data_IF_796867243403
#
_entry.id   IF_796867243403
#
_cell.length_a   1.000
_cell.length_b   1.000
_cell.length_c   1.000
_cell.angle_alpha   90.00
_cell.angle_beta   90.00
_cell.angle_gamma   90.00
#
_symmetry.space_group_name_H-M   'P 1'
#
loop_
_entity.id
_entity.type
_entity.pdbx_description
1 polymer ?
#
# COMPACT_ATOMS: atom_id res chain seq x y z
N UNK A 1 16.21 -7.10 -12.03
CA UNK A 1 16.17 -6.67 -10.49
C UNK A 1 15.71 -7.37 -9.71
N UNK A 2 14.67 -8.56 -9.97
CA UNK A 2 14.02 -9.61 -8.58
C UNK A 2 15.28 -10.12 -8.19
N UNK A 3 15.86 -10.69 -8.71
CA UNK A 3 16.88 -11.78 -8.68
C UNK A 3 18.32 -11.64 -7.75
N UNK A 4 18.47 -10.14 -7.72
CA UNK A 4 19.29 -9.28 -6.75
C UNK A 4 18.66 -9.03 -5.58
N UNK A 5 17.51 -8.80 -5.83
CA UNK A 5 17.21 -8.71 -4.44
C UNK A 5 16.17 -9.78 -3.27
N UNK A 6 16.63 -10.75 -3.67
CA UNK A 6 15.85 -11.78 -3.37
C UNK A 6 14.71 -12.60 -3.78
N UNK A 7 14.02 -11.56 -4.29
CA UNK A 7 12.01 -11.73 -4.66
C UNK A 7 11.74 -12.82 -5.79
N UNK A 8 10.84 -13.29 -5.25
CA UNK A 8 10.39 -14.41 -5.72
C UNK A 8 9.96 -13.09 -7.33
N UNK A 9 10.16 -13.90 -8.86
CA UNK A 9 10.11 -13.02 -10.02
C UNK A 9 8.92 -14.11 -10.28
N UNK A 10 7.93 -14.40 -9.98
CA UNK A 10 6.21 -14.83 -10.61
C UNK A 10 5.78 -13.91 -9.71
N UNK A 11 6.33 -13.35 -8.78
CA UNK A 11 5.16 -12.64 -8.12
C UNK A 11 5.16 -11.52 -8.14
N UNK A 12 5.77 -11.16 -9.16
CA UNK A 12 5.75 -9.49 -10.61
C UNK A 12 4.88 -10.23 -11.81
N UNK A 13 4.19 -9.78 -11.83
CA UNK A 13 3.75 -9.44 -13.52
C UNK A 13 3.16 -8.32 -14.29
N UNK A 14 4.20 -7.34 -14.71
CA UNK A 14 4.37 -5.85 -15.57
C UNK A 14 4.31 -5.91 -16.46
N UNK A 15 3.32 -6.01 -17.54
CA UNK A 15 3.47 -6.40 -19.02
C UNK A 15 3.53 -5.36 -19.89
N UNK A 16 2.87 -4.33 -19.47
CA UNK A 16 3.06 -2.98 -20.40
C UNK A 16 3.70 -1.71 -20.11
N UNK A 17 3.67 -1.39 -18.36
CA UNK A 17 4.52 -0.40 -18.02
C UNK A 17 4.71 -0.77 -16.03
N UNK A 18 5.53 0.42 -15.85
CA UNK A 18 5.50 0.41 -14.05
C UNK A 18 5.00 1.63 -13.47
N UNK A 19 3.24 1.91 -13.95
CA UNK A 19 2.63 2.74 -13.22
C UNK A 19 1.78 1.78 -12.93
N UNK A 20 1.00 0.80 -13.26
CA UNK A 20 0.39 -0.06 -12.49
C UNK A 20 -1.10 -0.75 -13.34
N UNK A 21 -1.25 0.45 -14.13
CA UNK A 21 -2.59 0.35 -15.11
C UNK A 21 -2.04 0.15 -16.85
N UNK A 22 -3.10 -0.67 -17.28
CA UNK A 22 -3.58 -1.18 -17.00
C UNK A 22 -4.07 -2.42 -16.56
N UNK A 23 -2.49 -3.45 -16.27
CA UNK A 23 -2.41 -4.93 -16.67
C UNK A 23 -1.52 -5.56 -15.67
N UNK A 24 -0.91 -4.68 -14.50
CA UNK A 24 0.04 -4.69 -13.23
C UNK A 24 -1.05 -6.00 -12.64
N UNK A 25 0.31 -7.40 -12.22
CA UNK A 25 0.09 -7.92 -10.90
C UNK A 25 0.94 -8.27 -10.68
N UNK A 26 0.57 -8.06 -8.87
CA UNK A 26 1.76 -8.34 -7.75
C UNK A 26 1.06 -9.30 -6.95
N UNK A 27 2.05 -10.25 -6.19
CA UNK A 27 1.17 -10.58 -4.73
C UNK A 27 1.89 -9.93 -3.34
N UNK A 28 0.87 -9.78 -2.22
CA UNK A 28 1.01 -8.92 -0.96
C UNK A 28 3.34 -9.24 -0.85
N UNK A 29 2.91 -10.59 -0.87
CA UNK A 29 3.66 -11.00 -0.14
C UNK A 29 5.18 -10.61 -0.96
N UNK A 30 5.65 -11.13 -1.99
CA UNK A 30 6.30 -10.22 -3.22
C UNK A 30 6.68 -8.96 -3.06
N UNK A 31 5.73 -8.00 -3.07
CA UNK A 31 5.64 -6.56 -2.62
C UNK A 31 5.93 -6.11 -0.91
N UNK A 32 5.22 -7.01 0.05
CA UNK A 32 6.09 -7.09 1.52
C UNK A 32 7.86 -7.39 1.11
N UNK A 33 8.09 -8.01 0.94
CA UNK A 33 9.24 -8.66 0.48
C UNK A 33 10.15 -7.88 -0.01
N UNK A 34 9.47 -7.22 -1.07
CA UNK A 34 10.25 -5.91 -2.02
C UNK A 34 10.96 -4.74 -1.04
N UNK A 35 9.46 -4.37 -0.03
CA UNK A 35 9.65 -3.17 0.62
C UNK A 35 10.68 -3.73 1.98
N UNK A 36 11.01 -5.19 2.11
CA UNK A 36 11.51 -5.18 3.55
C UNK A 36 12.96 -5.02 2.58
N UNK A 37 13.46 -5.63 1.56
CA UNK A 37 14.67 -5.43 0.80
C UNK A 37 15.40 -4.07 0.99
N UNK A 38 14.08 -3.36 0.26
CA UNK A 38 14.56 -1.81 0.28
C UNK A 38 14.82 -1.13 1.19
N UNK A 39 14.08 -1.89 2.59
CA UNK A 39 14.64 -0.93 3.88
C UNK A 39 16.06 -1.12 4.18
N UNK A 40 16.92 -1.62 3.94
CA UNK A 40 18.45 -2.23 4.22
C UNK A 40 19.22 -1.71 3.08
N UNK A 41 18.50 -0.91 2.26
CA UNK A 41 19.55 0.07 0.81
C UNK A 41 19.85 0.96 1.32
N UNK A 42 21.29 1.67 0.62
CA UNK A 42 21.79 2.72 1.34
C UNK A 42 20.30 4.05 0.52
N UNK A 43 19.64 3.87 -0.19
CA UNK A 43 18.51 4.85 -0.68
C UNK A 43 17.53 4.53 0.02
N UNK A 44 17.40 4.07 1.38
CA UNK A 44 16.00 3.81 1.64
C UNK A 44 15.59 4.84 2.35
N UNK A 45 16.18 5.92 2.98
CA UNK A 45 15.73 6.87 3.53
C UNK A 45 15.20 8.44 2.65
N UNK A 46 15.51 7.93 1.12
CA UNK A 46 14.59 8.75 0.60
C UNK A 46 13.65 7.98 -0.72
N UNK A 47 13.85 7.00 -0.29
CA UNK A 47 12.64 6.18 -0.54
C UNK A 47 12.01 5.85 0.00
N UNK A 48 11.69 6.05 1.44
CA UNK A 48 10.96 6.37 2.57
C UNK A 48 10.27 7.52 2.36
N UNK A 49 10.85 8.47 2.33
CA UNK A 49 10.43 9.94 2.36
C UNK A 49 9.76 10.23 1.40
N UNK A 50 9.76 9.23 -0.03
CA UNK A 50 9.03 9.76 -1.10
C UNK A 50 7.57 8.89 -1.02
N UNK A 51 7.17 8.25 0.35
CA UNK A 51 5.85 7.80 0.23
C UNK A 51 5.24 8.82 1.40
N UNK A 52 3.78 8.74 0.63
CA UNK A 52 2.88 9.77 1.27
C UNK A 52 3.08 9.59 3.29
N UNK A 53 2.00 10.00 3.50
CA UNK A 53 1.85 9.69 5.58
C UNK A 53 0.33 9.78 5.16
N UNK A 54 -0.42 8.52 5.72
CA UNK A 54 -1.45 8.77 5.68
C UNK A 54 -2.73 9.63 6.56
N UNK A 55 -3.21 9.74 6.51
CA UNK A 55 -4.07 10.77 6.43
C UNK A 55 -3.27 12.32 7.23
N UNK A 56 -2.84 12.55 6.07
CA UNK A 56 -1.53 13.81 6.55
C UNK A 56 -1.58 13.97 4.79
N UNK A 57 -0.78 13.53 4.10
CA UNK A 57 -0.40 14.30 2.62
C UNK A 57 -0.99 12.83 1.66
N UNK A 58 -0.39 13.30 0.24
CA UNK A 58 -0.52 12.92 -0.83
C UNK A 58 -2.08 12.31 -1.35
N UNK A 59 -1.91 11.27 -1.93
CA UNK A 59 -3.74 10.63 -2.25
C UNK A 59 -4.99 10.03 -0.95
N UNK A 60 -3.95 10.29 0.06
CA UNK A 60 -4.82 9.71 1.33
C UNK A 60 -5.01 10.75 2.41
N UNK A 61 -4.55 12.07 2.24
CA UNK A 61 -4.93 13.11 2.98
C UNK A 61 -6.17 13.00 3.64
N UNK A 62 -7.00 12.56 3.04
CA UNK A 62 -8.48 12.89 3.51
C UNK A 62 -9.36 11.91 3.86
N UNK A 63 -8.37 10.97 3.78
CA UNK A 63 -8.63 9.23 4.46
C UNK A 63 -9.07 9.02 5.69
N UNK A 64 -9.66 8.35 6.56
CA UNK A 64 -10.43 8.88 8.09
C UNK A 64 -9.04 9.23 9.03
N UNK A 65 -9.82 10.38 9.35
CA UNK A 65 -8.69 11.08 10.55
C UNK A 65 -8.44 10.40 11.74
N UNK A 66 -9.44 9.28 12.22
CA UNK A 66 -9.45 9.00 13.72
C UNK A 66 -8.49 7.55 13.31
N UNK A 67 -8.18 7.12 12.56
CA UNK A 67 -7.14 6.19 12.48
C UNK A 67 -5.85 5.81 13.57
N UNK A 68 -5.86 5.26 14.79
CA UNK A 68 -5.04 5.77 15.27
C UNK A 68 -3.47 5.26 14.63
N UNK A 69 -2.58 6.15 14.98
CA UNK A 69 -1.16 5.75 14.58
C UNK A 69 -0.41 6.44 13.10
N UNK A 70 -1.73 6.79 12.53
CA UNK A 70 -1.60 7.54 11.01
C UNK A 70 -0.76 7.69 10.29
N UNK A 71 -0.11 9.03 11.51
CA UNK A 71 1.07 10.14 11.49
C UNK A 71 2.31 9.05 11.05
N UNK A 72 2.41 7.75 11.63
CA UNK A 72 3.54 6.81 11.63
C UNK A 72 3.37 5.21 10.48
N UNK A 73 2.21 5.77 9.45
CA UNK A 73 2.42 5.07 8.39
C UNK A 73 2.52 5.55 7.20
N UNK A 74 3.21 5.00 6.50
CA UNK A 74 4.19 5.58 5.00
C UNK A 74 3.20 4.72 4.00
N UNK A 75 2.84 5.22 2.80
CA UNK A 75 1.64 4.49 1.96
C UNK A 75 2.04 5.01 0.81
N UNK A 76 2.14 4.01 -0.22
CA UNK A 76 1.45 3.88 -1.85
C UNK A 76 0.41 3.61 -1.82
N UNK A 77 -0.62 4.68 -2.21
CA UNK A 77 -2.38 3.92 -2.92
C UNK A 77 -2.06 3.40 -4.08
N UNK A 78 -3.13 2.73 -4.57
CA UNK A 78 -3.17 1.87 -5.79
C UNK A 78 -4.60 2.14 -6.06
N UNK A 79 -5.50 2.61 -6.89
CA UNK A 79 -6.51 2.13 -7.17
C UNK A 79 -6.97 1.75 -8.83
N UNK A 80 -8.06 0.72 -9.13
CA UNK A 80 -8.03 0.23 -10.17
C UNK A 80 -9.58 0.23 -10.57
N UNK A 81 -10.15 1.42 -11.08
CA UNK A 81 -11.46 1.16 -11.08
C UNK A 81 -11.55 1.07 -13.20
N UNK A 82 -12.47 0.16 -13.24
CA UNK A 82 -12.70 -0.42 -14.62
C UNK A 82 -14.33 -0.99 -14.83
N UNK A 83 -14.73 -0.24 -16.20
CA UNK A 83 -16.39 -0.95 -16.19
C UNK A 83 -16.87 -0.42 -14.99
N UNK A 84 -16.95 0.34 -14.28
CA UNK A 84 -17.62 0.50 -13.24
C UNK A 84 -17.74 -0.19 -11.58
N UNK A 85 -16.52 -1.63 -11.70
CA UNK A 85 -16.15 -2.18 -11.11
C UNK A 85 -15.01 -1.98 -10.25
N UNK A 86 -14.53 -1.80 -8.99
CA UNK A 86 -13.53 -1.30 -8.18
C UNK A 86 -12.53 -2.87 -8.27
N UNK A 87 -11.63 -3.02 -9.31
CA UNK A 87 -10.69 -3.94 -9.67
C UNK A 87 -9.66 -4.54 -8.59
N UNK A 88 -9.17 -3.39 -8.29
CA UNK A 88 -7.90 -3.42 -7.11
C UNK A 88 -8.26 -1.93 -6.37
N UNK A 89 -7.55 -2.11 -5.05
CA UNK A 89 -7.47 -0.96 -4.22
C UNK A 89 -6.99 -1.76 -2.76
N UNK A 90 -5.36 -1.23 -3.21
CA UNK A 90 -4.17 -1.51 -2.87
C UNK A 90 -3.57 -0.20 -1.75
N UNK A 91 -3.27 -0.97 -0.34
CA UNK A 91 -1.94 0.25 0.34
C UNK A 91 -0.98 -0.65 0.42
N UNK A 92 0.36 -0.15 0.23
CA UNK A 92 2.03 -0.81 0.61
C UNK A 92 2.81 0.16 1.24
N UNK A 93 3.60 -0.43 1.61
CA UNK A 93 4.73 0.88 2.76
C UNK A 93 5.42 0.06 3.94
N UNK A 94 5.23 0.96 4.60
CA UNK A 94 5.88 0.81 6.23
C UNK A 94 4.76 1.41 7.29
N UNK A 95 5.21 1.26 8.69
CA UNK A 95 5.03 1.02 9.96
C UNK A 95 5.68 1.43 10.76
N UNK A 96 5.63 2.59 11.38
CA UNK A 96 6.53 2.79 13.06
C UNK A 96 5.71 2.11 13.48
N UNK A 97 6.20 1.11 14.52
CA UNK A 97 4.55 0.77 14.92
C UNK A 97 4.90 0.83 16.36
N UNK A 98 3.90 0.79 17.28
CA UNK A 98 3.61 1.33 18.45
C UNK A 98 4.86 0.85 19.63
N UNK A 99 5.11 -0.65 19.42
CA UNK A 99 6.04 -1.19 20.07
C UNK A 99 7.54 -1.01 19.83
N UNK A 100 8.07 0.11 18.78
CA UNK A 100 9.09 0.71 18.20
C UNK A 100 9.53 -0.27 17.44
N UNK A 101 8.78 -1.69 16.86
CA UNK A 101 9.03 -2.42 15.45
C UNK A 101 8.86 -1.26 14.17
N UNK A 102 9.53 -1.55 13.32
CA UNK A 102 9.97 -1.19 12.08
C UNK A 102 8.74 -2.18 11.15
N UNK A 103 7.66 -1.95 10.62
CA UNK A 103 6.70 -2.84 9.57
C UNK A 103 7.05 -2.53 8.35
N UNK A 104 6.69 -3.52 7.04
CA UNK A 104 6.75 -3.03 6.26
C UNK A 104 5.48 -4.16 5.69
N UNK A 105 3.95 -3.62 4.83
CA UNK A 105 3.35 -4.49 4.71
C UNK A 105 2.72 -4.17 2.94
N UNK A 106 1.68 -4.82 2.67
CA UNK A 106 1.22 -4.55 1.56
C UNK A 106 -0.25 -5.42 2.03
N UNK A 107 -1.27 -4.31 1.60
CA UNK A 107 -2.84 -4.76 2.08
C UNK A 107 -3.35 -4.81 0.39
N UNK A 108 -3.83 -5.83 0.01
CA UNK A 108 -4.52 -5.62 -1.18
C UNK A 108 -5.89 -5.97 -1.50
N UNK A 109 -6.56 -5.16 -1.98
CA UNK A 109 -8.59 -6.17 -1.82
C UNK A 109 -8.51 -5.70 -3.93
N UNK A 110 -8.79 -6.57 -3.56
CA UNK A 110 -9.86 -7.01 -5.33
C UNK A 110 -10.79 -7.26 -5.22
N UNK A 111 -11.33 -6.81 -6.44
CA UNK A 111 -12.81 -7.05 -6.89
C UNK A 111 -13.95 -6.60 -5.84
N UNK A 112 -13.84 -5.42 -4.94
CA UNK A 112 -14.47 -5.10 -3.88
C UNK A 112 -15.91 -4.34 -4.29
N UNK A 113 -16.25 -4.77 -5.98
CA UNK A 113 -17.28 -4.53 -5.86
C UNK A 113 -17.79 -3.16 -7.02
N UNK A 114 -19.06 -3.03 -7.05
CA UNK A 114 -19.40 -1.88 -7.89
C UNK A 114 -19.02 -0.14 -7.57
N UNK A 115 -18.99 0.49 -8.96
CA UNK A 115 -18.43 1.73 -8.06
C UNK A 115 -20.11 2.45 -8.29
N UNK A 116 -20.96 3.18 -7.72
CA UNK A 116 -22.01 3.50 -7.26
C UNK A 116 -21.62 4.81 -7.44
N UNK A 117 -20.89 5.46 -6.42
CA UNK A 117 -20.38 6.91 -6.49
C UNK A 117 -18.73 6.85 -6.10
N UNK A 118 -18.41 7.91 -5.61
CA UNK A 118 -16.79 7.88 -6.07
C UNK A 118 -16.41 7.40 -4.26
N UNK A 119 -17.64 7.89 -3.20
CA UNK A 119 -17.17 7.37 -1.93
C UNK A 119 -17.04 6.08 -1.93
N UNK A 120 -17.31 5.58 -2.60
CA UNK A 120 -17.49 3.92 -2.70
C UNK A 120 -16.09 3.25 -2.26
N UNK A 121 -15.35 4.35 -3.20
CA UNK A 121 -13.62 3.96 -3.40
C UNK A 121 -12.95 4.06 -2.29
N UNK A 122 -13.33 5.77 -1.67
CA UNK A 122 -13.21 6.25 -0.21
C UNK A 122 -12.98 5.27 0.95
N UNK A 123 -14.56 4.47 0.85
CA UNK A 123 -14.84 3.53 1.67
C UNK A 123 -13.67 2.23 2.11
N UNK A 124 -13.82 1.62 0.95
CA UNK A 124 -12.60 0.96 0.91
C UNK A 124 -11.25 1.25 1.77
N UNK A 125 -10.73 2.50 1.08
CA UNK A 125 -9.40 3.45 1.69
C UNK A 125 -9.65 3.21 3.30
N UNK A 126 -10.83 3.55 3.89
CA UNK A 126 -10.99 3.73 5.27
C UNK A 126 -10.79 2.70 5.93
N UNK A 127 -11.44 1.60 5.70
CA UNK A 127 -11.83 0.23 5.92
C UNK A 127 -10.09 -0.32 5.92
N UNK A 128 -9.31 -0.37 4.55
CA UNK A 128 -7.72 -0.67 4.85
C UNK A 128 -6.96 -0.03 5.72
N UNK A 129 -7.63 1.25 6.19
CA UNK A 129 -6.61 2.54 7.19
C UNK A 129 -6.77 2.16 8.78
N UNK A 130 -7.92 1.65 8.59
CA UNK A 130 -8.52 1.06 10.14
C UNK A 130 -7.41 -0.27 10.20
N UNK A 131 -7.66 -0.90 8.99
CA UNK A 131 -6.79 -2.52 9.68
C UNK A 131 -5.36 -2.06 9.95
N UNK A 132 -4.69 -0.83 9.16
CA UNK A 132 -3.27 -0.50 9.66
C UNK A 132 -3.09 -0.02 10.77
N UNK A 133 -4.15 0.55 11.37
CA UNK A 133 -3.91 1.34 12.91
C UNK A 133 -4.52 0.47 13.73
N UNK A 134 -4.89 -0.80 13.34
CA UNK A 134 -4.83 -1.99 14.09
C UNK A 134 -3.57 -2.77 13.82
N UNK A 135 -2.86 -2.55 13.02
CA UNK A 135 -1.45 -3.35 13.27
C UNK A 135 -0.30 -2.54 14.04
N UNK A 136 -0.83 -1.23 13.51
CA UNK A 136 0.08 -0.36 14.56
C UNK A 136 -0.04 -0.22 15.88
N UNK A 137 -1.33 -0.51 16.40
CA UNK A 137 -1.82 -0.52 18.05
C UNK A 137 -0.92 -1.82 18.64
N UNK A 138 -1.39 -2.60 17.21
CA UNK A 138 -1.16 -4.23 18.25
C UNK A 138 0.63 -4.57 18.22
N UNK A 139 1.59 -4.02 17.23
CA UNK A 139 2.65 -4.08 17.29
C UNK A 139 3.47 -2.54 17.85
#
# INVERSE_FOLDING_TARGET
MTGNLGLDGAGFDFPSNGSGTPDSRATARTTATLLSAMSRLPIYTAYLNALPILGVDGSLAAIDKNVEGKEHIFVKSGATVSNGQMIAMNMAGYIDAKSGRHLAYALFVNNAGPVTALTDTLDVFDDEAQILGIVYSKY
#
